data_IF_684579328804
#
_entry.id   IF_684579328804
#
_cell.length_a   1.000
_cell.length_b   1.000
_cell.length_c   1.000
_cell.angle_alpha   90.00
_cell.angle_beta   90.00
_cell.angle_gamma   90.00
#
_symmetry.space_group_name_H-M   'P 1'
#
loop_
_entity.id
_entity.type
_entity.pdbx_description
1 polymer ?
#
# COMPACT_ATOMS: atom_id res chain seq x y z
N UNK A 1 -23.67 7.28 5.95
CA UNK A 1 -22.27 8.78 6.03
C UNK A 1 -22.15 9.64 7.25
N UNK A 2 -23.45 11.07 6.72
CA UNK A 2 -23.36 12.04 6.86
C UNK A 2 -23.25 11.60 8.74
N UNK A 3 -24.90 10.67 8.87
CA UNK A 3 -24.87 10.40 10.57
C UNK A 3 -23.40 10.12 11.41
N UNK A 4 -22.63 8.71 10.56
CA UNK A 4 -21.27 8.52 10.93
C UNK A 4 -20.22 9.75 11.69
N UNK A 5 -20.11 10.02 10.54
CA UNK A 5 -19.18 11.72 10.68
C UNK A 5 -20.02 12.72 11.96
N UNK A 6 -21.11 13.03 11.99
CA UNK A 6 -21.40 13.66 12.66
C UNK A 6 -21.29 12.80 14.14
N UNK A 7 -21.16 11.54 14.37
CA UNK A 7 -20.57 10.53 15.44
C UNK A 7 -18.97 10.78 15.94
N UNK A 8 -18.53 11.97 15.00
CA UNK A 8 -17.22 12.02 15.27
C UNK A 8 -16.08 11.20 13.95
N UNK A 9 -16.36 10.36 13.39
CA UNK A 9 -15.61 9.93 12.55
C UNK A 9 -15.15 10.52 11.05
N UNK A 10 -13.72 11.22 10.93
CA UNK A 10 -12.92 11.73 10.32
C UNK A 10 -13.20 11.35 8.94
N UNK A 11 -12.99 10.15 8.23
CA UNK A 11 -13.23 9.50 7.18
C UNK A 11 -14.17 8.24 7.44
N UNK A 12 -15.42 9.08 6.75
CA UNK A 12 -16.67 7.28 6.32
C UNK A 12 -16.19 6.87 5.23
N UNK A 13 -15.68 5.62 4.65
CA UNK A 13 -15.74 5.00 3.42
C UNK A 13 -16.36 3.91 3.16
N UNK A 14 -17.33 3.38 2.19
CA UNK A 14 -18.15 2.16 2.36
C UNK A 14 -16.66 1.34 1.43
N UNK A 15 -17.00 -0.14 2.49
CA UNK A 15 -16.85 -1.31 2.12
C UNK A 15 -17.43 -2.09 1.36
N UNK A 16 -16.85 -3.08 0.38
CA UNK A 16 -17.88 -4.01 -0.36
C UNK A 16 -18.07 -5.01 0.53
N UNK A 17 -18.85 -5.49 0.93
CA UNK A 17 -19.46 -6.90 1.87
C UNK A 17 -19.28 -7.98 0.51
N UNK A 18 -19.38 -7.93 -0.68
CA UNK A 18 -19.83 -9.34 -1.30
C UNK A 18 -19.06 -8.66 -2.65
N UNK A 19 -18.31 -10.32 -3.12
CA UNK A 19 -17.28 -10.25 -4.02
C UNK A 19 -17.67 -11.40 -5.01
N UNK A 20 -18.85 -11.75 -4.61
CA UNK A 20 -19.46 -13.09 -5.14
C UNK A 20 -19.65 -12.88 -6.51
N UNK A 21 -19.61 -11.47 -7.00
CA UNK A 21 -19.76 -11.20 -8.99
C UNK A 21 -18.67 -11.08 -9.79
N UNK A 22 -17.06 -11.20 -8.75
CA UNK A 22 -15.79 -10.93 -9.52
C UNK A 22 -15.16 -12.35 -9.59
N UNK A 23 -14.72 -12.78 -10.72
CA UNK A 23 -13.90 -14.10 -11.24
C UNK A 23 -12.93 -14.86 -9.66
N UNK A 24 -12.88 -15.95 -9.33
CA UNK A 24 -12.02 -16.45 -8.85
C UNK A 24 -10.88 -15.80 -8.60
N UNK A 25 -10.18 -15.94 -9.87
CA UNK A 25 -9.04 -15.92 -10.07
C UNK A 25 -8.78 -13.85 -10.12
N UNK A 26 -9.71 -13.30 -9.87
CA UNK A 26 -9.38 -11.68 -9.65
C UNK A 26 -9.86 -11.45 -8.22
N UNK A 27 -10.73 -12.80 -7.20
CA UNK A 27 -10.21 -12.36 -6.01
C UNK A 27 -9.20 -12.76 -5.09
N UNK A 28 -8.47 -14.05 -5.77
CA UNK A 28 -7.06 -14.50 -4.85
C UNK A 28 -5.72 -13.75 -5.50
N UNK A 29 -6.04 -13.05 -6.34
CA UNK A 29 -5.26 -11.94 -7.04
C UNK A 29 -5.45 -10.47 -5.80
N UNK A 30 -5.99 -9.95 -5.88
CA UNK A 30 -7.02 -8.81 -4.62
C UNK A 30 -6.15 -9.74 -3.61
N UNK A 31 -6.59 -10.35 -2.68
CA UNK A 31 -6.33 -10.89 -1.72
C UNK A 31 -4.90 -11.22 -1.46
N UNK A 32 -4.10 -11.94 -1.99
CA UNK A 32 -2.51 -11.69 -2.24
C UNK A 32 -2.09 -10.40 -2.23
N UNK A 33 -2.74 -9.56 -3.19
CA UNK A 33 -2.25 -8.27 -2.87
C UNK A 33 -2.29 -7.56 -1.86
N UNK A 34 -3.30 -7.43 -1.44
CA UNK A 34 -3.93 -6.95 0.15
C UNK A 34 -2.41 -7.33 1.35
N UNK A 35 -2.67 -9.21 1.14
CA UNK A 35 -1.94 -9.63 2.33
C UNK A 35 -0.35 -9.16 2.39
N UNK A 36 0.28 -8.93 0.83
CA UNK A 36 1.26 -8.74 0.46
C UNK A 36 1.92 -7.09 0.94
N UNK A 37 0.97 -6.22 0.51
CA UNK A 37 1.04 -4.98 0.83
C UNK A 37 1.10 -4.73 2.11
N UNK A 38 0.14 -4.94 2.81
CA UNK A 38 -0.19 -4.87 4.40
C UNK A 38 0.92 -6.01 5.51
N UNK A 39 2.04 -6.69 4.88
CA UNK A 39 3.04 -7.71 5.15
C UNK A 39 4.37 -6.32 4.87
N UNK A 40 4.35 -5.76 3.86
CA UNK A 40 5.29 -5.19 3.24
C UNK A 40 5.49 -3.69 3.50
N UNK A 41 4.84 -2.90 3.75
CA UNK A 41 4.27 -1.54 3.97
C UNK A 41 4.06 -0.81 5.36
N UNK A 42 4.15 0.07 6.02
CA UNK A 42 4.08 0.29 7.38
C UNK A 42 2.69 0.92 7.55
N UNK A 43 1.85 1.07 6.41
CA UNK A 43 0.15 1.18 6.59
C UNK A 43 -0.07 0.56 6.30
N UNK A 44 -1.25 -0.08 7.14
CA UNK A 44 -2.49 -1.09 6.78
C UNK A 44 -3.50 -0.42 6.07
N UNK A 45 -3.27 -1.22 5.08
CA UNK A 45 -5.04 -0.77 4.07
C UNK A 45 -6.28 -1.19 3.88
N UNK A 46 -7.15 -0.93 4.02
CA UNK A 46 -8.28 -1.79 4.81
C UNK A 46 -8.62 -2.00 3.64
N UNK A 47 -9.10 -3.59 3.45
CA UNK A 47 -9.34 -4.17 1.88
C UNK A 47 -10.78 -3.66 1.73
N UNK A 48 -11.23 -3.97 0.36
CA UNK A 48 -12.65 -3.56 -0.22
C UNK A 48 -13.11 -2.33 0.05
N UNK A 49 -12.25 -1.51 0.26
CA UNK A 49 -12.35 -0.03 0.68
C UNK A 49 -12.95 0.78 -0.73
N UNK A 50 -13.67 1.14 -1.54
CA UNK A 50 -14.16 2.09 -2.35
C UNK A 50 -13.52 3.48 -2.50
N UNK A 51 -13.60 3.86 -3.77
CA UNK A 51 -13.05 5.15 -3.41
C UNK A 51 -13.98 5.92 -3.48
N UNK A 52 -15.42 5.86 -3.18
CA UNK A 52 -16.78 6.84 -2.44
C UNK A 52 -16.59 6.74 -1.08
N UNK A 53 -16.22 8.05 -0.55
CA UNK A 53 -16.10 8.35 1.20
C UNK A 53 -16.59 10.19 1.19
N UNK A 54 -16.91 10.00 2.71
CA UNK A 54 -17.06 11.47 2.89
C UNK A 54 -15.67 11.68 4.09
N UNK A 55 -15.42 12.54 3.53
CA UNK A 55 -13.82 13.12 4.50
C UNK A 55 -14.32 14.67 5.13
N UNK A 56 -13.81 14.57 6.65
CA UNK A 56 -14.21 15.89 7.24
C UNK A 56 -12.48 16.85 6.41
N UNK A 57 -13.08 18.35 6.97
CA UNK A 57 -12.28 19.18 5.97
C UNK A 57 -10.80 19.24 6.33
N UNK A 58 -10.83 18.85 8.11
CA UNK A 58 -9.33 18.59 8.16
C UNK A 58 -8.64 17.80 7.40
N UNK A 59 -9.21 16.90 7.41
CA UNK A 59 -8.12 15.53 6.32
C UNK A 59 -8.30 15.82 5.35
N UNK A 60 -8.89 16.75 4.70
CA UNK A 60 -8.51 16.96 3.21
C UNK A 60 -7.43 18.40 2.92
N UNK A 61 -7.54 19.18 4.19
CA UNK A 61 -6.53 20.31 4.41
C UNK A 61 -4.96 19.32 4.97
N UNK A 62 -5.11 18.33 5.62
CA UNK A 62 -3.83 17.35 5.55
C UNK A 62 -3.19 16.56 4.36
N UNK A 63 -4.09 15.96 4.05
CA UNK A 63 -3.47 15.41 2.43
C UNK A 63 -3.45 16.82 1.62
N UNK A 64 -4.26 18.27 1.61
CA UNK A 64 -3.29 19.05 0.30
C UNK A 64 -1.92 19.38 0.57
N UNK A 65 -1.47 19.58 2.24
CA UNK A 65 -0.40 19.50 2.80
C UNK A 65 0.77 18.67 2.12
N UNK A 66 0.67 17.43 1.62
CA UNK A 66 1.60 16.18 1.42
C UNK A 66 2.21 16.44 0.07
N UNK A 67 3.50 16.55 0.02
CA UNK A 67 4.08 17.21 -1.32
C UNK A 67 4.30 16.09 -2.42
N UNK A 68 3.65 14.86 -1.90
CA UNK A 68 3.65 13.61 -2.80
C UNK A 68 2.70 14.03 -4.80
N UNK A 69 3.50 14.03 -5.32
CA UNK A 69 3.04 14.32 -6.93
C UNK A 69 2.48 13.18 -7.57
N UNK A 70 3.08 11.77 -7.41
CA UNK A 70 2.35 10.75 -7.54
C UNK A 70 1.50 9.90 -6.46
N UNK A 71 0.43 10.56 -6.65
CA UNK A 71 -0.41 10.37 -5.74
C UNK A 71 -1.02 8.98 -5.63
N UNK A 72 -0.20 7.79 -4.68
CA UNK A 72 -1.44 6.32 -4.92
C UNK A 72 -2.09 6.56 -3.09
N UNK A 73 -3.40 7.15 -3.73
CA UNK A 73 -4.36 8.16 -2.90
C UNK A 73 -4.89 6.81 -1.87
N UNK A 74 -4.97 5.63 -2.08
CA UNK A 74 -5.37 4.43 -0.99
C UNK A 74 -4.43 4.25 -0.04
N UNK A 75 -3.28 4.36 -0.16
CA UNK A 75 -2.26 4.73 0.91
C UNK A 75 -1.78 5.54 1.68
N UNK A 76 -2.29 7.07 0.62
CA UNK A 76 -2.22 8.14 1.57
C UNK A 76 -3.43 8.30 2.44
N UNK A 77 -4.27 7.75 2.14
CA UNK A 77 -5.68 7.91 2.92
C UNK A 77 -5.58 6.69 4.25
N UNK A 78 -4.87 5.70 4.18
CA UNK A 78 -4.63 4.74 4.96
C UNK A 78 -3.48 5.48 5.84
N UNK A 79 -2.26 5.93 5.57
CA UNK A 79 -1.49 7.02 6.14
C UNK A 79 -1.51 8.11 7.18
N UNK A 80 -2.55 9.25 6.39
CA UNK A 80 -2.23 9.98 7.73
C UNK A 80 -3.81 9.93 8.64
N UNK A 81 -3.76 8.51 9.05
CA UNK A 81 -3.92 8.30 10.53
C UNK A 81 -5.54 8.73 11.08
N UNK A 82 -6.29 9.11 10.34
CA UNK A 82 -7.62 9.61 11.50
C UNK A 82 -8.40 8.60 11.36
N UNK A 83 -9.40 8.68 12.37
CA UNK A 83 -10.42 7.88 12.40
C UNK A 83 -11.26 7.63 11.43
N UNK A 84 -11.32 6.42 10.69
CA UNK A 84 -11.67 5.99 9.61
C UNK A 84 -13.17 4.79 10.08
N UNK A 85 -14.19 4.90 9.53
CA UNK A 85 -15.44 4.12 9.74
C UNK A 85 -15.30 3.66 9.01
N UNK A 86 -15.85 2.46 8.42
CA UNK A 86 -16.47 1.88 7.52
C UNK A 86 -17.84 0.93 7.27
N UNK A 87 -18.38 1.82 6.38
CA UNK A 87 -20.02 1.88 5.81
C UNK A 87 -19.39 0.18 5.10
N UNK A 88 -20.64 -1.05 5.61
CA UNK A 88 -20.41 -2.00 4.10
C UNK A 88 -21.91 -1.83 3.58
N UNK A 89 -21.35 -2.27 2.46
CA UNK A 89 -22.84 -2.20 1.36
C UNK A 89 -22.42 -3.07 0.21
N UNK A 90 -23.68 -3.71 -0.08
CA UNK A 90 -23.65 -4.67 -1.39
C UNK A 90 -23.80 -4.22 -2.45
N UNK A 91 -22.67 -4.29 -3.67
CA UNK A 91 -22.81 -3.74 -4.82
C UNK A 91 -23.44 -4.37 -5.97
N UNK A 92 -24.54 -3.67 -6.32
CA UNK A 92 -25.33 -4.27 -7.67
C UNK A 92 -24.46 -4.01 -8.58
N UNK A 93 -24.53 -5.43 -9.74
CA UNK A 93 -24.31 -5.22 -11.03
C UNK A 93 -24.30 -3.87 -12.02
N UNK A 94 -23.64 -4.02 -12.58
CA UNK A 94 -23.23 -2.43 -13.27
C UNK A 94 -24.79 -2.75 -14.50
N UNK A 95 -25.81 -1.65 -14.46
CA UNK A 95 -26.77 -2.03 -15.67
C UNK A 95 -25.74 -1.89 -16.57
N UNK A 96 -24.57 -1.39 -17.65
CA UNK A 96 -24.25 -1.46 -18.53
C UNK A 96 -22.57 -0.93 -18.53
N UNK A 97 -21.88 -1.30 -19.78
CA UNK A 97 -20.93 -1.48 -20.41
C UNK A 97 -19.73 -2.33 -19.81
N UNK A 98 -18.46 -2.00 -19.78
CA UNK A 98 -17.22 -3.14 -20.15
C UNK A 98 -16.32 -2.16 -18.70
N UNK A 99 -15.57 -2.59 -17.43
CA UNK A 99 -14.49 -2.50 -17.06
C UNK A 99 -13.73 -1.81 -18.22
N UNK A 100 -13.73 -0.21 -17.33
CA UNK A 100 -12.39 0.19 -17.97
C UNK A 100 -10.46 0.06 -17.49
N UNK A 101 -10.68 -0.71 -16.52
CA UNK A 101 -9.72 -0.83 -15.49
C UNK A 101 -9.27 -2.51 -15.73
N UNK A 102 -8.21 -2.49 -16.77
CA UNK A 102 -7.49 -3.67 -17.37
C UNK A 102 -7.06 -4.38 -16.25
N UNK A 103 -6.38 -5.96 -17.13
CA UNK A 103 -5.79 -6.81 -16.03
C UNK A 103 -4.48 -6.19 -15.91
N UNK A 104 -3.74 -5.25 -16.84
CA UNK A 104 -2.57 -4.60 -16.63
C UNK A 104 -2.18 -3.63 -15.73
N UNK A 105 -3.16 -2.82 -16.06
CA UNK A 105 -3.51 -1.51 -15.14
C UNK A 105 -3.82 -2.13 -13.80
N UNK A 106 -4.71 -2.89 -13.54
CA UNK A 106 -4.64 -3.36 -11.62
C UNK A 106 -3.28 -3.82 -11.46
N UNK A 107 -2.38 -4.43 -12.15
CA UNK A 107 -0.72 -4.85 -11.96
C UNK A 107 -0.27 -3.56 -11.49
N UNK A 108 0.09 -3.00 -12.71
CA UNK A 108 0.57 -1.50 -12.49
C UNK A 108 0.38 -1.00 -11.09
N UNK A 109 -1.37 -0.48 -10.74
CA UNK A 109 -1.64 -0.26 -9.54
C UNK A 109 -1.03 -0.50 -8.32
N UNK A 110 -0.99 -1.90 -8.36
CA UNK A 110 -0.23 -2.93 -7.25
C UNK A 110 1.13 -2.65 -7.10
N UNK A 111 2.04 -2.59 -8.33
CA UNK A 111 3.33 -2.30 -8.08
C UNK A 111 3.40 -0.78 -7.17
N UNK A 112 2.54 0.11 -7.99
CA UNK A 112 2.53 1.70 -7.76
C UNK A 112 2.56 1.73 -6.32
N UNK A 113 1.61 0.58 -4.81
CA UNK A 113 1.22 0.63 -3.84
C UNK A 113 2.55 0.36 -3.22
N UNK A 114 2.79 -1.02 -3.70
CA UNK A 114 3.91 -1.69 -2.99
C UNK A 114 5.45 -0.59 -2.94
N UNK A 115 5.53 -0.24 -4.29
CA UNK A 115 7.13 0.96 -4.38
C UNK A 115 6.45 1.91 -3.79
N UNK A 116 5.60 2.08 -3.44
CA UNK A 116 5.11 4.00 -2.90
C UNK A 116 5.38 4.14 -1.68
N UNK A 117 5.04 2.47 -0.88
CA UNK A 117 4.69 2.84 0.81
C UNK A 117 5.98 2.19 1.24
N UNK A 118 7.11 0.87 0.56
CA UNK A 118 8.00 0.24 1.13
C UNK A 118 9.03 0.15 -0.04
N UNK A 119 10.14 0.40 0.97
CA UNK A 119 11.84 -0.12 0.40
C UNK A 119 11.90 -1.68 0.31
N UNK A 120 11.36 -2.30 0.53
CA UNK A 120 11.05 -3.85 0.51
C UNK A 120 11.83 -4.52 -0.54
N UNK A 121 11.25 -4.34 -1.62
CA UNK A 121 11.67 -4.25 -3.25
C UNK A 121 13.13 -4.18 -3.56
N UNK A 122 13.74 -2.93 -2.78
CA UNK A 122 14.98 -2.68 -3.13
C UNK A 122 15.77 -3.72 -2.07
N UNK A 123 15.35 -3.69 -0.92
CA UNK A 123 16.00 -4.19 0.28
C UNK A 123 16.27 -6.52 -0.20
N UNK A 124 15.24 -6.18 -0.62
CA UNK A 124 14.61 -7.89 -0.96
C UNK A 124 16.29 -8.43 -1.79
N UNK A 125 16.28 -7.36 -2.97
CA UNK A 125 17.20 -7.02 -4.12
C UNK A 125 18.83 -7.30 -3.50
N UNK A 126 18.93 -6.82 -2.40
CA UNK A 126 20.54 -6.36 -2.10
C UNK A 126 20.60 -7.99 -1.19
N UNK A 127 19.94 -8.31 -0.64
CA UNK A 127 19.55 -9.43 0.50
C UNK A 127 19.91 -11.05 -0.69
N UNK A 128 19.33 -10.56 -2.23
CA UNK A 128 20.22 -11.51 -3.21
C UNK A 128 21.17 -11.31 -3.58
N UNK A 129 21.58 -9.94 -3.73
CA UNK A 129 22.54 -9.79 -4.17
C UNK A 129 24.28 -10.70 -3.38
N UNK A 130 23.66 -10.13 -2.02
CA UNK A 130 24.86 -10.68 -0.71
C UNK A 130 25.11 -12.35 -1.02
N UNK A 131 23.74 -12.67 -0.91
CA UNK A 131 23.85 -14.23 -0.76
C UNK A 131 25.05 -15.05 -2.47
N UNK A 132 24.48 -14.35 -3.30
CA UNK A 132 25.27 -14.67 -5.11
C UNK A 132 26.41 -14.55 -4.60
N UNK A 133 26.85 -13.20 -4.46
CA UNK A 133 28.59 -12.92 -4.17
C UNK A 133 29.22 -13.89 -2.77
N UNK A 134 28.28 -13.98 -1.67
CA UNK A 134 28.83 -14.85 -0.82
C UNK A 134 29.30 -16.86 -1.43
N UNK A 135 28.01 -16.72 -2.12
CA UNK A 135 28.07 -18.00 -3.02
C UNK A 135 29.28 -18.18 -3.81
N UNK A 136 29.37 -17.10 -4.85
CA UNK A 136 29.91 -16.74 -5.64
C UNK A 136 31.96 -17.02 -5.32
N UNK A 137 32.15 -16.19 -3.83
CA UNK A 137 33.02 -16.67 -3.34
C UNK A 137 33.81 -17.49 -2.82
N UNK A 138 33.17 -18.38 -2.04
CA UNK A 138 32.91 -19.89 -1.37
C UNK A 138 33.26 -20.59 -2.61
N UNK A 139 32.82 -20.58 -3.83
CA UNK A 139 32.48 -21.75 -5.08
C UNK A 139 34.22 -21.26 -5.87
N UNK A 140 34.49 -19.94 -5.95
CA UNK A 140 35.75 -19.17 -6.49
C UNK A 140 37.12 -19.53 -5.80
N UNK A 141 36.84 -19.63 -4.60
CA UNK A 141 37.78 -20.30 -3.88
C UNK A 141 37.80 -21.80 -3.81
N UNK A 142 37.17 -22.99 -4.19
CA UNK A 142 37.05 -24.04 -4.32
C UNK A 142 37.58 -24.42 -5.62
N UNK A 143 37.31 -23.48 -6.41
CA UNK A 143 37.80 -23.83 -7.71
C UNK A 143 39.72 -23.55 -7.46
N UNK A 144 39.86 -22.49 -7.14
CA UNK A 144 41.22 -21.61 -6.74
C UNK A 144 42.03 -22.76 -6.34
N UNK A 145 41.47 -23.42 -5.21
CA UNK A 145 42.28 -24.65 -4.34
C UNK A 145 41.95 -25.78 -5.21
N UNK A 146 40.97 -26.07 -5.66
CA UNK A 146 40.97 -27.55 -6.73
C UNK A 146 41.74 -26.89 -7.82
N UNK A 147 42.28 -26.19 -8.39
CA UNK A 147 43.49 -25.70 -9.50
C UNK A 147 44.96 -26.24 -9.16
N UNK A 148 44.64 -25.16 -8.37
CA UNK A 148 46.50 -25.72 -7.36
C UNK A 148 46.57 -26.63 -6.59
N UNK A 149 45.90 -27.49 -6.30
CA UNK A 149 45.98 -29.22 -5.94
C UNK A 149 46.16 -30.33 -7.30
N UNK A 150 45.25 -30.26 -8.24
CA UNK A 150 44.90 -31.21 -8.70
C UNK A 150 45.34 -30.80 -10.78
N UNK A 151 45.79 -29.57 -10.83
CA UNK A 151 45.64 -28.72 -12.77
C UNK A 151 44.33 -28.66 -13.01
N UNK A 152 44.33 -28.56 -13.98
CA UNK A 152 42.84 -27.82 -15.10
C UNK A 152 42.42 -29.06 -15.80
N UNK A 153 41.25 -29.81 -15.74
CA UNK A 153 40.66 -30.42 -16.80
C UNK A 153 39.54 -29.85 -17.47
N UNK A 154 39.69 -29.40 -18.62
CA UNK A 154 38.84 -28.99 -19.41
C UNK A 154 37.82 -29.36 -20.16
N UNK A 155 36.47 -28.90 -20.54
CA UNK A 155 35.77 -28.43 -20.93
C UNK A 155 34.74 -27.68 -19.92
N UNK A 156 34.58 -26.05 -19.83
CA UNK A 156 33.34 -25.56 -19.15
C UNK A 156 32.73 -24.57 -19.56
N UNK A 157 32.87 -24.35 -21.26
CA UNK A 157 32.16 -23.40 -22.02
C UNK A 157 31.19 -23.05 -21.44
N UNK A 158 29.90 -24.20 -21.87
CA UNK A 158 28.49 -24.16 -21.54
C UNK A 158 28.23 -24.03 -20.17
N UNK A 159 28.82 -24.00 -18.92
CA UNK A 159 28.25 -23.76 -17.44
C UNK A 159 29.03 -22.32 -17.18
N UNK A 160 30.25 -21.93 -18.22
CA UNK A 160 30.59 -20.64 -18.22
C UNK A 160 29.80 -19.53 -18.30
N UNK A 161 29.10 -19.60 -19.77
CA UNK A 161 27.78 -18.99 -20.30
C UNK A 161 27.03 -18.74 -19.40
N UNK A 162 26.20 -19.93 -19.35
CA UNK A 162 25.50 -19.89 -18.33
C UNK A 162 25.12 -19.25 -17.34
N UNK A 163 26.78 -19.50 -16.35
CA UNK A 163 26.68 -18.51 -15.04
C UNK A 163 26.76 -16.99 -15.60
N UNK A 164 27.28 -16.76 -17.03
CA UNK A 164 27.47 -15.13 -17.29
C UNK A 164 25.95 -14.73 -17.80
N UNK A 165 25.30 -15.68 -18.21
CA UNK A 165 23.86 -14.81 -18.81
C UNK A 165 22.83 -14.99 -17.65
N UNK A 166 22.93 -15.94 -16.88
CA UNK A 166 21.98 -15.89 -15.49
C UNK A 166 22.47 -14.82 -14.30
N UNK A 167 24.05 -14.39 -14.29
CA UNK A 167 23.97 -13.31 -13.37
C UNK A 167 23.67 -12.07 -14.47
N UNK A 168 24.26 -12.14 -15.63
CA UNK A 168 23.40 -10.68 -16.20
C UNK A 168 22.08 -10.72 -16.35
N UNK A 169 21.55 -11.55 -16.55
CA UNK A 169 20.10 -11.39 -16.14
C UNK A 169 19.53 -11.31 -14.90
N UNK A 170 20.11 -11.74 -14.11
CA UNK A 170 19.65 -10.94 -12.20
C UNK A 170 20.36 -9.34 -11.83
N UNK A 171 21.46 -8.85 -12.70
CA UNK A 171 22.33 -7.55 -12.45
C UNK A 171 20.98 -6.64 -13.08
N UNK A 172 20.64 -7.42 -14.06
CA UNK A 172 19.48 -6.47 -15.31
C UNK A 172 18.21 -6.47 -14.22
N UNK A 173 17.68 -7.33 -13.70
CA UNK A 173 16.46 -7.24 -13.04
C UNK A 173 17.20 -6.49 -11.77
N UNK A 174 18.09 -6.43 -11.41
CA UNK A 174 18.02 -5.35 -9.79
C UNK A 174 18.45 -3.61 -10.62
N UNK A 175 19.12 -3.65 -12.03
CA UNK A 175 19.25 -2.26 -12.13
C UNK A 175 18.03 -1.62 -12.72
N UNK A 176 16.72 -2.68 -12.83
CA UNK A 176 15.59 -2.35 -13.28
C UNK A 176 14.59 -2.07 -12.12
N UNK A 177 15.05 -2.56 -11.01
CA UNK A 177 14.33 -2.49 -9.42
C UNK A 177 14.74 -0.77 -9.08
N UNK A 178 15.90 -0.45 -9.25
CA UNK A 178 17.11 0.98 -9.04
C UNK A 178 16.40 2.27 -9.49
N UNK A 179 15.96 1.21 -11.33
CA UNK A 179 15.40 2.31 -12.18
C UNK A 179 13.92 2.98 -12.16
N UNK A 180 13.21 1.91 -10.86
CA UNK A 180 11.96 2.61 -10.99
C UNK A 180 11.97 3.23 -9.24
N UNK A 181 12.65 3.07 -8.79
CA UNK A 181 12.81 4.23 -7.42
C UNK A 181 13.64 5.42 -7.56
N UNK A 182 14.84 5.25 -9.00
CA UNK A 182 15.24 6.01 -9.32
C UNK A 182 13.82 7.14 -10.13
N UNK A 183 13.72 6.63 -10.98
CA UNK A 183 12.24 7.88 -11.18
C UNK A 183 11.55 8.11 -10.50
N UNK A 184 10.76 7.68 -10.03
CA UNK A 184 10.11 8.30 -8.23
C UNK A 184 10.68 9.34 -7.88
N UNK A 185 12.37 9.28 -7.83
CA UNK A 185 12.64 10.42 -7.19
C UNK A 185 13.01 11.12 -8.06
N UNK A 186 13.10 11.13 -9.32
CA UNK A 186 13.27 11.84 -10.78
C UNK A 186 11.92 12.62 -10.85
N UNK A 187 10.72 12.00 -10.55
CA UNK A 187 9.24 12.51 -10.97
C UNK A 187 9.05 13.81 -9.44
N UNK A 188 9.37 13.45 -8.63
CA UNK A 188 9.76 14.34 -7.02
C UNK A 188 10.59 15.24 -7.58
N UNK A 189 11.94 15.07 -7.82
CA UNK A 189 12.72 16.45 -8.25
C UNK A 189 12.71 17.01 -8.69
N UNK A 190 11.32 16.87 -9.87
CA UNK A 190 11.08 17.76 -10.96
C UNK A 190 10.11 19.15 -10.58
N UNK A 191 9.59 18.71 -9.55
CA UNK A 191 8.48 19.62 -8.80
C UNK A 191 7.42 20.44 -9.56
N UNK A 192 7.41 19.56 -11.05
CA UNK A 192 6.07 19.85 -11.51
C UNK A 192 4.76 19.75 -11.37
N UNK A 193 3.72 20.91 -11.24
CA UNK A 193 2.33 20.88 -10.49
C UNK A 193 1.50 19.58 -11.38
N UNK A 194 0.79 18.73 -10.22
CA UNK A 194 0.03 17.86 -10.97
C UNK A 194 -1.02 18.24 -12.02
N UNK A 195 -1.70 19.52 -12.01
CA UNK A 195 -2.16 20.06 -12.94
C UNK A 195 -1.93 21.19 -13.32
N UNK A 196 -2.87 22.06 -14.39
CA UNK A 196 -2.99 23.45 -14.40
C UNK A 196 -4.10 23.69 -15.23
N UNK A 197 -4.70 24.75 -14.62
CA UNK A 197 -5.89 25.16 -14.57
C UNK A 197 -6.07 26.05 -15.85
N UNK A 198 -6.78 25.53 -17.03
CA UNK A 198 -6.19 26.25 -17.92
C UNK A 198 -7.59 27.82 -17.97
N UNK A 199 -8.91 27.44 -17.44
CA UNK A 199 -9.79 28.57 -17.37
C UNK A 199 -10.98 27.85 -16.09
N UNK A 200 -11.46 29.16 -15.43
CA UNK A 200 -12.28 28.85 -14.53
C UNK A 200 -13.79 29.25 -15.02
N UNK A 201 -14.97 28.77 -15.00
CA UNK A 201 -16.23 29.29 -15.63
C UNK A 201 -17.18 29.65 -14.23
N UNK A 202 -16.84 30.40 -13.37
CA UNK A 202 -17.70 31.01 -12.46
C UNK A 202 -17.41 30.12 -10.89
N UNK A 203 -17.55 30.64 -9.62
CA UNK A 203 -17.55 31.92 -8.84
C UNK A 203 -16.74 31.60 -8.01
N UNK A 204 -16.37 33.48 -7.85
CA UNK A 204 -15.42 34.07 -6.62
C UNK A 204 -16.79 34.21 -5.54
N UNK A 205 -17.95 33.87 -6.11
CA UNK A 205 -19.13 34.31 -4.85
C UNK A 205 -19.32 32.69 -4.23
N UNK A 206 -19.18 32.99 -2.40
CA UNK A 206 -19.51 32.14 -1.56
C UNK A 206 -19.22 30.21 -1.84
N UNK A 207 -17.25 30.28 -2.03
CA UNK A 207 -17.04 29.22 -1.28
C UNK A 207 -16.72 29.67 0.12
N UNK A 208 -17.81 28.97 0.91
CA UNK A 208 -17.92 29.72 2.24
C UNK A 208 -17.01 30.37 2.93
N UNK A 209 -17.10 31.77 3.47
CA UNK A 209 -16.92 31.75 4.79
C UNK A 209 -17.65 31.42 5.90
N UNK A 210 -17.59 30.05 6.26
CA UNK A 210 -18.17 29.78 7.67
C UNK A 210 -16.99 29.98 8.19
N UNK A 211 -17.78 30.77 9.08
CA UNK A 211 -17.08 31.45 9.94
C UNK A 211 -16.13 30.43 10.54
N UNK A 212 -14.92 30.70 10.44
CA UNK A 212 -13.27 29.96 11.09
C UNK A 212 -14.01 30.10 12.59
N UNK A 213 -14.70 29.62 13.27
CA UNK A 213 -14.38 29.00 14.41
C UNK A 213 -12.69 28.27 14.53
N UNK A 214 -11.82 29.32 14.67
CA UNK A 214 -10.29 28.71 14.69
C UNK A 214 -9.77 28.93 13.00
N UNK A 215 -9.64 30.11 12.16
CA UNK A 215 -8.43 30.58 11.67
C UNK A 215 -7.25 31.10 12.86
N UNK A 216 -7.18 30.26 13.53
CA UNK A 216 -5.83 29.88 13.73
C UNK A 216 -4.70 29.21 13.14
N UNK A 217 -3.96 29.52 11.70
CA UNK A 217 -3.16 28.55 11.18
C UNK A 217 -2.81 27.54 12.28
N UNK A 218 -3.21 26.22 12.27
CA UNK A 218 -2.57 25.01 12.82
C UNK A 218 -0.94 25.73 13.24
N UNK A 219 -1.19 25.64 14.97
CA UNK A 219 0.37 26.08 15.31
C UNK A 219 0.70 24.77 15.07
N UNK A 220 2.28 25.12 14.33
CA UNK A 220 3.07 23.89 13.89
C UNK A 220 3.20 22.59 15.25
N UNK A 221 2.55 23.12 16.42
CA UNK A 221 2.68 22.33 17.45
C UNK A 221 1.46 21.30 18.09
N UNK A 222 0.28 22.24 17.09
CA UNK A 222 -0.69 21.43 16.83
C UNK A 222 -1.31 20.67 15.72
N UNK A 223 -0.53 20.71 14.86
CA UNK A 223 -0.53 19.16 14.15
C UNK A 223 0.54 18.55 14.42
N UNK A 224 -0.74 17.58 15.22
CA UNK A 224 -0.59 16.03 15.90
C UNK A 224 1.16 15.90 15.33
N UNK A 225 2.00 15.45 15.90
CA UNK A 225 3.16 15.20 15.57
C UNK A 225 2.98 13.86 15.24
N UNK A 226 3.09 13.82 13.67
CA UNK A 226 3.45 12.44 12.75
C UNK A 226 3.40 11.14 14.05
N UNK A 227 2.16 10.56 14.06
CA UNK A 227 2.35 9.54 14.54
C UNK A 227 3.49 8.49 14.10
N UNK A 228 4.80 9.04 14.56
CA UNK A 228 5.75 7.92 14.96
C UNK A 228 5.62 6.78 15.69
N UNK A 229 4.39 5.32 15.01
CA UNK A 229 4.29 4.65 15.66
C UNK A 229 4.47 4.42 16.60
N UNK A 230 3.48 4.24 17.67
CA UNK A 230 2.97 3.32 19.00
C UNK A 230 3.55 1.92 18.21
N UNK A 231 4.79 1.47 18.52
CA UNK A 231 5.24 0.12 18.26
C UNK A 231 4.30 -0.02 19.69
N UNK A 232 3.98 -1.39 19.69
CA UNK A 232 3.20 -2.06 20.64
C UNK A 232 1.95 -1.70 21.79
N UNK A 233 0.94 -1.79 21.91
CA UNK A 233 0.45 -2.19 22.42
C UNK A 233 -1.60 -2.62 22.33
N UNK A 234 -2.05 -3.47 22.30
CA UNK A 234 -3.59 -3.76 22.78
C UNK A 234 -3.75 -5.50 21.47
N UNK A 235 -2.96 -5.92 21.25
CA UNK A 235 -3.87 -7.43 21.37
C UNK A 235 -4.16 -7.58 22.87
N UNK A 236 -5.17 -7.19 23.25
CA UNK A 236 -5.86 -8.19 24.17
C UNK A 236 -7.56 -8.10 23.97
N UNK A 237 -6.90 -10.01 23.47
CA UNK A 237 -8.36 -10.59 23.31
C UNK A 237 -9.33 -11.07 24.82
N UNK A 238 -9.90 -9.71 24.39
CA UNK A 238 -11.56 -10.18 25.62
C UNK A 238 -11.31 -11.32 25.55
N UNK A 239 -11.95 -12.18 26.44
CA UNK A 239 -12.51 -13.72 26.21
C UNK A 239 -14.40 -13.46 26.62
N UNK A 240 -14.98 -13.80 25.74
CA UNK A 240 -16.14 -13.77 25.50
C UNK A 240 -17.08 -14.22 27.11
N UNK A 241 -17.62 -13.35 27.20
CA UNK A 241 -18.73 -13.31 28.49
C UNK A 241 -19.72 -14.09 28.06
N UNK A 242 -19.78 -15.65 28.52
CA UNK A 242 -20.52 -16.38 28.62
C UNK A 242 -21.55 -16.19 29.44
N UNK A 243 -22.89 -15.81 28.62
CA UNK A 243 -24.04 -15.70 29.04
C UNK A 243 -24.70 -16.57 29.99
N UNK A 244 -24.92 -16.60 31.58
CA UNK A 244 -25.61 -17.55 32.25
C UNK A 244 -26.53 -16.52 33.02
N UNK A 245 -27.51 -16.50 32.72
CA UNK A 245 -28.59 -15.81 32.76
C UNK A 245 -29.83 -17.01 33.77
N UNK A 246 -29.92 -17.66 34.77
CA UNK A 246 -30.71 -18.21 34.92
C UNK A 246 -32.36 -17.68 35.43
N UNK A 247 -33.58 -18.58 35.10
CA UNK A 247 -34.41 -18.37 35.79
C UNK A 247 -35.30 -19.42 35.20
N UNK A 248 -35.56 -20.48 35.87
CA UNK A 248 -36.68 -20.79 36.85
C UNK A 248 -37.93 -21.35 36.58
N UNK A 249 -38.26 -22.21 36.57
CA UNK A 249 -39.91 -23.17 37.08
C UNK A 249 -41.13 -22.35 36.14
N UNK A 250 -41.78 -23.21 35.62
CA UNK A 250 -42.96 -23.59 35.99
C UNK A 250 -43.35 -25.09 35.22
N UNK A 251 -43.55 -25.87 35.45
CA UNK A 251 -44.48 -27.06 36.46
C UNK A 251 -46.17 -27.50 35.49
N UNK A 252 -46.39 -28.03 35.59
CA UNK A 252 -47.52 -28.76 35.38
C UNK A 252 -48.39 -29.16 34.03
N UNK A 253 -48.39 -30.39 33.50
CA UNK A 253 -49.44 -31.46 32.95
C UNK A 253 -49.33 -31.14 31.40
#
# INVERSE_FOLDING_TARGET
MVERWLAGAEVVAAKRTDRRCDPLMQRVAAALYYRVHNHLSEVEMPENVGDFRLMDRQVVDALRALPERRRFMKGLFAWVGYRIELIEYTRAPRSGGRSKFSGWRRWNFALEGITSFSTVPLRVWTYIGLAFAALSFIYGAFIVMRTLLFGNPVHGYASLISVMLFVGGIQLIGIGVIGEYLGRIYHESKQRPVYLVRRRYRADALVGQHPARHAAQPDAAKLLPFPVRRAAAARRRQPAVASAAVARNLSVK
#
